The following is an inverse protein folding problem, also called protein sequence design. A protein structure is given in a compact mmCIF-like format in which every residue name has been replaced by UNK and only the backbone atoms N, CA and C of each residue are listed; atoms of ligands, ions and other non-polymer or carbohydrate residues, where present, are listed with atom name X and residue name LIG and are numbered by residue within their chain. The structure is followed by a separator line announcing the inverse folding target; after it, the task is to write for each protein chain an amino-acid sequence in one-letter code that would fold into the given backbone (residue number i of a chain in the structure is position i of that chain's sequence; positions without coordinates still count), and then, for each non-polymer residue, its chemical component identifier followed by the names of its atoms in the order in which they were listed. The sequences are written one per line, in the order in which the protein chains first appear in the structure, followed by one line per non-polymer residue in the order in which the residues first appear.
data_IF_377498990219
#
_entry.id   IF_377498990219
#
_cell.length_a   1.000
_cell.length_b   1.000
_cell.length_c   1.000
_cell.angle_alpha   90.00
_cell.angle_beta   90.00
_cell.angle_gamma   90.00
#
_symmetry.space_group_name_H-M   'P 1'
#
loop_
_entity.id
_entity.type
_entity.pdbx_description
1 polymer ?
#
# COMPACT_ATOMS: atom_id res chain seq x y z
N UNK A 1 0.40 -7.90 0.85
CA UNK A 1 0.58 -8.05 1.72
C UNK A 1 -0.19 -10.04 2.07
N UNK A 2 -0.72 -10.66 1.26
CA UNK A 2 -0.62 -12.07 1.52
C UNK A 2 0.21 -12.96 2.23
N UNK A 3 1.03 -13.20 1.84
CA UNK A 3 2.32 -13.69 2.58
C UNK A 3 3.31 -13.61 3.70
N UNK A 4 2.17 -12.18 4.48
CA UNK A 4 2.43 -12.19 5.49
C UNK A 4 1.30 -11.71 6.51
N UNK A 5 -0.35 -12.37 5.94
CA UNK A 5 -1.28 -12.45 6.49
C UNK A 5 -1.21 -13.78 8.36
N UNK A 6 -0.48 -14.52 8.32
CA UNK A 6 -0.72 -14.95 9.91
C UNK A 6 0.56 -13.94 10.51
N UNK A 7 1.40 -13.25 9.85
CA UNK A 7 1.85 -12.35 11.10
C UNK A 7 1.24 -11.69 11.90
N UNK A 8 0.27 -10.93 10.33
CA UNK A 8 -0.95 -9.84 10.60
C UNK A 8 -1.78 -10.16 12.03
N UNK A 9 -2.23 -11.63 11.42
CA UNK A 9 -3.22 -11.92 13.04
C UNK A 9 -2.63 -12.87 14.05
N UNK A 10 -0.77 -12.60 14.22
CA UNK A 10 -0.14 -13.06 15.49
C UNK A 10 -0.03 -14.54 15.19
N UNK A 11 -0.39 -15.49 14.78
CA UNK A 11 -0.89 -16.60 14.41
C UNK A 11 1.29 -16.98 13.56
N UNK A 12 1.92 -16.42 13.33
CA UNK A 12 3.27 -16.29 12.77
C UNK A 12 4.25 -15.32 13.53
N UNK A 13 5.35 -15.23 14.46
CA UNK A 13 6.10 -14.34 14.79
C UNK A 13 6.96 -13.57 13.68
N UNK A 14 6.95 -12.30 13.42
CA UNK A 14 8.23 -11.59 12.51
C UNK A 14 9.39 -11.16 12.64
N UNK A 15 10.33 -12.17 11.79
CA UNK A 15 11.63 -12.33 11.94
C UNK A 15 11.79 -10.54 12.17
N UNK A 16 11.44 -9.65 11.05
CA UNK A 16 11.97 -8.42 11.18
C UNK A 16 10.45 -7.68 11.56
N UNK A 17 10.88 -6.15 12.39
CA UNK A 17 9.99 -5.48 12.56
C UNK A 17 9.44 -4.54 11.40
N UNK A 18 10.15 -4.47 10.14
CA UNK A 18 9.77 -3.60 9.35
C UNK A 18 10.61 -4.58 7.90
N UNK A 19 9.24 -4.65 6.52
CA UNK A 19 9.62 -4.82 5.90
C UNK A 19 9.24 -4.37 4.59
N UNK A 20 10.11 -4.24 3.22
CA UNK A 20 9.47 -3.69 1.43
C UNK A 20 9.84 -5.26 0.94
N UNK A 21 8.46 -5.55 0.18
CA UNK A 21 8.50 -6.25 -1.09
C UNK A 21 8.03 -5.43 -2.65
N UNK A 22 8.55 -6.20 -3.57
CA UNK A 22 8.30 -6.74 -4.83
C UNK A 22 7.07 -7.20 -5.14
N UNK A 23 6.02 -7.48 -4.56
CA UNK A 23 5.28 -8.37 -4.72
C UNK A 23 4.07 -8.89 -6.06
N UNK A 24 5.02 -9.84 -6.46
CA UNK A 24 4.07 -9.82 -8.31
C UNK A 24 2.47 -10.74 -7.71
N UNK A 25 1.57 -10.04 -8.68
CA UNK A 25 0.09 -10.02 -8.31
C UNK A 25 -0.53 -10.52 -9.20
N UNK A 26 -1.72 -11.05 -9.19
CA UNK A 26 -2.64 -11.40 -10.38
C UNK A 26 -4.46 -11.07 -9.69
N UNK A 27 -5.02 -10.30 -10.30
CA UNK A 27 -6.51 -10.26 -10.33
C UNK A 27 -7.36 -10.50 -11.39
N UNK A 28 -7.11 -11.56 -11.32
CA UNK A 28 -8.43 -12.47 -12.18
C UNK A 28 -9.49 -13.16 -11.75
N UNK A 29 -10.23 -13.19 -10.45
CA UNK A 29 -10.78 -13.88 -10.14
C UNK A 29 -11.22 -13.72 -8.48
N UNK A 30 -12.43 -14.00 -7.94
CA UNK A 30 -12.28 -13.27 -6.42
C UNK A 30 -12.96 -12.76 -5.95
N UNK A 31 -12.43 -12.09 -5.07
CA UNK A 31 -13.09 -10.77 -4.30
C UNK A 31 -12.50 -9.30 -5.01
N UNK A 32 -11.16 -9.91 -5.32
CA UNK A 32 -10.64 -8.77 -6.39
C UNK A 32 -10.11 -9.15 -7.77
N UNK A 33 -11.02 -9.02 -8.91
CA UNK A 33 -11.24 -9.20 -10.22
C UNK A 33 -11.13 -8.12 -11.07
N UNK A 34 -10.28 -7.77 -11.81
CA UNK A 34 -9.81 -6.63 -12.74
C UNK A 34 -10.18 -7.20 -14.13
N UNK A 35 -10.57 -8.78 -14.40
CA UNK A 35 -10.61 -9.33 -15.63
C UNK A 35 -11.11 -8.22 -16.85
N UNK A 36 -12.52 -8.03 -16.43
CA UNK A 36 -13.33 -7.06 -17.22
C UNK A 36 -12.98 -5.80 -17.62
N UNK A 37 -11.81 -5.37 -16.81
CA UNK A 37 -11.50 -4.45 -16.65
C UNK A 37 -10.26 -3.79 -17.70
N UNK A 38 -9.72 -5.25 -18.22
CA UNK A 38 -8.71 -4.70 -18.95
C UNK A 38 -8.90 -4.94 -20.35
N UNK A 39 -8.08 -3.59 -20.80
CA UNK A 39 -8.42 -3.21 -21.98
C UNK A 39 -9.68 -2.25 -22.54
N UNK A 40 -10.26 -2.03 -21.21
CA UNK A 40 -11.17 -0.96 -21.73
C UNK A 40 -11.06 0.60 -21.30
N UNK A 41 -10.06 -0.17 -20.08
CA UNK A 41 -9.43 1.47 -19.09
C UNK A 41 -7.51 1.76 -19.28
N UNK A 42 -6.93 2.45 -19.46
CA UNK A 42 -5.42 2.56 -18.86
C UNK A 42 -4.97 2.07 -17.56
N UNK A 43 -5.80 1.40 -16.74
CA UNK A 43 -5.09 1.15 -15.12
C UNK A 43 -5.48 0.37 -14.88
N UNK A 44 -5.99 -0.58 -15.77
CA UNK A 44 -6.43 -1.95 -14.60
C UNK A 44 -5.04 -3.16 -15.52
N UNK A 45 -5.08 -4.13 -14.67
CA UNK A 45 -4.02 -4.51 -15.48
C UNK A 45 -4.56 -6.39 -14.58
N UNK A 46 -4.25 -7.63 -15.58
CA UNK A 46 -4.43 -8.90 -14.77
C UNK A 46 -3.03 -9.60 -13.85
N UNK A 47 -1.90 -9.25 -14.40
CA UNK A 47 -0.75 -9.40 -13.72
C UNK A 47 -0.27 -7.93 -13.57
N UNK A 48 0.70 -7.65 -12.25
CA UNK A 48 0.93 -6.65 -12.39
C UNK A 48 2.20 -6.81 -10.89
N UNK A 49 3.19 -5.85 -10.38
CA UNK A 49 3.65 -5.74 -9.47
C UNK A 49 3.10 -4.66 -8.50
N UNK A 50 2.80 -5.08 -6.99
CA UNK A 50 2.67 -4.38 -5.81
C UNK A 50 3.87 -4.02 -4.93
N UNK A 51 4.46 -2.37 -4.92
CA UNK A 51 5.35 -2.21 -4.16
C UNK A 51 5.08 -2.19 -3.08
N UNK A 52 5.45 -2.52 -1.69
CA UNK A 52 4.83 -2.48 -0.83
C UNK A 52 5.94 -2.14 0.86
N UNK A 53 5.73 -1.34 1.80
CA UNK A 53 6.09 -1.35 2.80
C UNK A 53 5.38 -1.80 4.27
N UNK A 54 5.75 -3.00 4.78
CA UNK A 54 5.02 -3.59 6.24
C UNK A 54 5.78 -3.13 7.70
N UNK A 55 4.93 -2.95 8.74
CA UNK A 55 5.31 -3.09 9.97
C UNK A 55 4.79 -4.25 10.48
N UNK A 56 5.17 -4.66 11.76
CA UNK A 56 5.17 -5.86 12.52
C UNK A 56 5.32 -5.20 13.83
N UNK A 57 4.40 -4.04 14.24
CA UNK A 57 5.02 -3.89 15.50
C UNK A 57 5.88 -2.35 15.87
N UNK A 58 6.66 -2.14 14.17
CA UNK A 58 7.41 -1.12 13.83
C UNK A 58 7.28 0.36 14.15
N UNK A 59 6.30 0.62 13.05
CA UNK A 59 6.10 2.22 12.62
C UNK A 59 4.28 1.96 12.50
N UNK A 60 3.84 2.91 12.90
CA UNK A 60 2.40 3.46 12.62
C UNK A 60 1.64 4.24 11.69
N UNK A 61 0.83 4.84 12.10
CA UNK A 61 0.30 6.32 10.64
C UNK A 61 1.42 7.48 10.35
N UNK A 62 1.62 7.78 11.22
CA UNK A 62 2.64 9.19 11.33
C UNK A 62 3.89 8.80 10.39
N UNK A 63 4.52 7.66 10.71
CA UNK A 63 5.96 7.66 10.08
C UNK A 63 5.17 6.64 8.52
N UNK A 64 4.17 6.01 8.69
CA UNK A 64 3.58 5.44 6.85
C UNK A 64 3.63 6.10 6.15
N UNK A 65 2.74 7.12 6.72
CA UNK A 65 2.55 8.65 5.99
C UNK A 65 3.85 9.38 5.48
N UNK A 66 4.84 9.48 6.68
CA UNK A 66 6.03 10.32 6.07
C UNK A 66 6.78 9.48 5.11
N UNK A 67 6.87 8.21 5.40
CA UNK A 67 7.31 7.40 4.08
C UNK A 67 6.85 7.46 2.74
N UNK A 68 5.57 7.27 2.58
CA UNK A 68 4.97 7.56 1.28
C UNK A 68 4.72 9.01 0.63
N UNK A 69 5.15 9.70 0.97
CA UNK A 69 5.21 10.90 1.14
C UNK A 69 6.45 11.51 0.81
N UNK A 70 7.64 10.99 1.18
CA UNK A 70 8.84 11.54 0.93
C UNK A 70 9.05 10.46 -0.07
N UNK A 71 9.10 9.14 -0.02
CA UNK A 71 8.90 8.84 -1.89
C UNK A 71 8.63 9.38 -2.72
N UNK A 72 7.02 9.87 -3.02
CA UNK A 72 6.39 9.80 -3.81
C UNK A 72 7.19 11.45 -4.60
N UNK A 73 7.69 12.35 -2.77
CA UNK A 73 7.67 13.99 -3.68
C UNK A 73 9.46 14.24 -3.63
N UNK A 74 9.98 13.30 -2.48
CA UNK A 74 11.58 13.93 -2.67
C UNK A 74 12.68 12.33 -3.92
N UNK A 75 12.33 11.58 -3.91
CA UNK A 75 12.64 10.53 -4.25
C UNK A 75 11.94 10.19 -6.13
N UNK A 76 10.56 10.51 -5.93
CA UNK A 76 10.38 10.47 -7.16
C UNK A 76 9.52 11.69 -7.94
N UNK A 77 10.29 12.81 -7.38
CA UNK A 77 9.90 14.29 -7.85
C UNK A 77 8.73 14.55 -8.33
N UNK A 78 7.60 13.80 -7.54
CA UNK A 78 6.85 14.35 -8.02
C UNK A 78 6.18 15.53 -7.42
N UNK A 79 5.30 16.64 -7.85
CA UNK A 79 5.19 17.81 -7.91
C UNK A 79 3.73 17.53 -7.24
N UNK A 80 4.00 18.15 -6.02
CA UNK A 80 2.88 17.99 -4.58
C UNK A 80 1.34 18.69 -5.31
N UNK A 81 1.61 19.92 -5.94
CA UNK A 81 0.43 20.49 -6.08
C UNK A 81 -0.74 19.31 -6.90
N UNK A 82 0.00 18.21 -7.69
CA UNK A 82 -1.07 17.13 -8.50
C UNK A 82 -0.96 16.04 -7.27
N UNK A 83 -1.24 15.82 -6.16
CA UNK A 83 -0.94 14.63 -4.94
C UNK A 83 -2.41 15.04 -4.50
N UNK A 84 -2.78 14.14 -4.49
CA UNK A 84 -4.33 14.36 -3.79
C UNK A 84 -4.15 12.95 -2.87
N UNK A 85 -4.91 13.05 -1.25
CA UNK A 85 -5.15 12.77 -0.24
C UNK A 85 -6.57 12.45 0.57
N UNK A 86 -6.62 11.22 0.10
CA UNK A 86 -8.50 10.95 1.05
C UNK A 86 -7.81 9.86 2.12
N UNK A 87 -9.27 10.34 3.56
CA UNK A 87 -8.66 9.46 4.97
C UNK A 87 -10.07 9.12 4.87
N UNK A 88 -10.51 7.96 5.91
CA UNK A 88 -11.32 7.38 6.36
C UNK A 88 -12.20 8.52 7.18
N UNK A 89 -13.18 7.92 7.05
CA UNK A 89 -14.59 9.80 7.43
C UNK A 89 -14.52 9.50 9.41
N UNK A 90 -13.91 8.56 9.80
CA UNK A 90 -14.26 8.15 10.93
C UNK A 90 -12.42 8.11 11.62
N UNK A 91 -11.57 8.25 10.68
CA UNK A 91 -10.07 8.06 11.20
C UNK A 91 -9.78 9.55 10.98
N UNK A 92 -9.85 10.53 12.69
CA UNK A 92 -9.17 12.01 12.90
C UNK A 92 -7.94 11.98 12.85
N UNK A 93 -6.94 10.91 13.47
CA UNK A 93 -5.68 11.29 13.70
C UNK A 93 -5.24 11.29 12.23
N UNK A 94 -5.48 10.44 10.86
CA UNK A 94 -4.98 10.37 9.92
C UNK A 94 -5.38 11.66 8.98
N UNK A 95 -6.04 12.37 9.66
CA UNK A 95 -6.69 13.75 8.74
C UNK A 95 -5.74 14.92 9.73
N UNK A 96 -4.71 14.78 10.74
CA UNK A 96 -4.00 15.92 10.77
C UNK A 96 -2.41 15.87 9.56
N UNK A 97 -2.55 15.04 9.22
CA UNK A 97 -1.62 14.78 8.09
C UNK A 97 -1.61 15.17 6.34
N UNK A 98 -2.96 15.12 6.37
CA UNK A 98 -3.81 15.29 4.89
C UNK A 98 -3.67 16.89 4.50
#
# INVERSE_FOLDING_TARGET
MVQFKNIFIGNENANFKNVVTCQKCLRAGGKHNDLENVGYTSRHHTFFEMLGNFSFGGYFKEEAILYAWNFLTKELMIDKEKLWVTVHITDKDSKIYG
#
